data_IF_404727148691
#
_entry.id   IF_404727148691
#
_cell.length_a   1.000
_cell.length_b   1.000
_cell.length_c   1.000
_cell.angle_alpha   90.00
_cell.angle_beta   90.00
_cell.angle_gamma   90.00
#
_symmetry.space_group_name_H-M   'P 1'
#
loop_
_entity.id
_entity.type
_entity.pdbx_description
1 polymer ?
#
# COMPACT_ATOMS: atom_id res chain seq x y z
N UNK A 1 30.44 -37.20 55.62
CA UNK A 1 30.55 -36.38 55.58
C UNK A 1 30.50 -35.79 54.01
N UNK A 2 30.21 -34.94 53.62
CA UNK A 2 29.54 -33.89 54.23
C UNK A 2 28.18 -33.18 53.87
N UNK A 3 27.75 -31.71 54.25
CA UNK A 3 26.49 -31.50 54.62
C UNK A 3 26.89 -29.99 53.24
N UNK A 4 25.86 -29.91 52.42
CA UNK A 4 25.55 -28.60 51.67
C UNK A 4 24.29 -28.19 52.12
N UNK A 5 24.29 -27.07 52.56
CA UNK A 5 22.95 -26.31 52.98
C UNK A 5 22.46 -25.73 51.48
N UNK A 6 20.97 -25.17 51.71
CA UNK A 6 20.23 -24.04 51.32
C UNK A 6 20.92 -22.92 50.56
N UNK A 7 20.70 -22.53 49.65
CA UNK A 7 20.66 -20.78 49.68
C UNK A 7 19.53 -20.69 48.66
N UNK A 8 18.05 -20.03 49.19
CA UNK A 8 16.78 -19.76 48.52
C UNK A 8 17.18 -18.31 48.83
N UNK A 9 17.31 -18.20 47.20
CA UNK A 9 17.55 -16.74 47.08
C UNK A 9 16.06 -15.71 47.22
N UNK A 10 15.83 -14.65 47.42
CA UNK A 10 14.11 -14.12 47.43
C UNK A 10 14.27 -13.17 46.09
N UNK A 11 13.71 -13.82 45.06
CA UNK A 11 13.16 -13.61 43.73
C UNK A 11 12.36 -11.83 44.19
N UNK A 12 12.53 -11.05 44.94
CA UNK A 12 11.40 -9.99 44.92
C UNK A 12 11.05 -9.42 43.62
N UNK A 13 9.80 -9.83 43.61
CA UNK A 13 9.05 -9.85 42.30
C UNK A 13 8.14 -8.21 42.11
N UNK A 14 9.07 -7.48 41.96
CA UNK A 14 8.59 -6.10 41.98
C UNK A 14 7.49 -6.21 41.04
N UNK A 15 6.12 -6.01 41.05
CA UNK A 15 5.20 -5.79 40.48
C UNK A 15 5.39 -3.76 39.89
N UNK A 16 5.65 -3.67 38.96
CA UNK A 16 5.68 -2.84 38.07
C UNK A 16 4.28 -2.94 37.76
N UNK A 17 3.30 -1.81 37.99
CA UNK A 17 2.23 -1.31 37.92
C UNK A 17 2.18 -0.34 36.69
N UNK A 18 1.86 -1.21 35.19
CA UNK A 18 2.26 -0.33 34.25
C UNK A 18 0.42 0.03 34.13
N UNK A 19 0.49 1.01 34.45
CA UNK A 19 -0.86 1.89 34.48
C UNK A 19 -1.14 2.12 33.11
N UNK A 20 -2.47 1.78 32.64
CA UNK A 20 -2.77 2.14 31.14
C UNK A 20 -2.13 3.40 30.80
N UNK A 21 -1.26 3.66 29.66
CA UNK A 21 -0.91 4.50 29.58
C UNK A 21 -2.15 5.27 28.33
N UNK A 22 -2.87 6.00 28.80
CA UNK A 22 -3.92 6.11 27.75
C UNK A 22 -3.25 7.24 27.26
N UNK A 23 -2.95 6.91 25.43
CA UNK A 23 -2.89 8.07 24.51
C UNK A 23 -3.72 8.38 24.10
N UNK A 24 -3.79 9.75 24.98
CA UNK A 24 -4.90 10.61 24.06
C UNK A 24 -4.61 11.35 23.20
N UNK A 25 -4.71 10.91 22.30
CA UNK A 25 -4.60 11.06 20.79
C UNK A 25 -5.59 12.10 20.28
N UNK A 26 -4.97 14.15 21.02
CA UNK A 26 -5.82 15.08 21.09
C UNK A 26 -5.99 14.98 19.56
N UNK A 27 -7.33 14.56 18.50
CA UNK A 27 -8.01 15.23 17.38
C UNK A 27 -7.04 16.88 17.24
N UNK A 28 -6.12 17.46 16.41
CA UNK A 28 -6.58 18.74 16.28
C UNK A 28 -7.31 19.33 15.32
N UNK A 29 -8.45 19.33 16.43
CA UNK A 29 -9.69 20.10 15.41
C UNK A 29 -8.79 21.34 14.56
N UNK A 30 -8.45 20.97 13.65
CA UNK A 30 -8.43 22.30 12.36
C UNK A 30 -10.00 23.04 12.17
N UNK A 31 -10.55 24.05 13.34
CA UNK A 31 -10.87 24.77 12.94
C UNK A 31 -10.65 26.15 11.21
N UNK A 32 -11.52 25.32 10.38
CA UNK A 32 -11.70 26.23 8.97
C UNK A 32 -12.89 27.21 9.76
N UNK A 33 -12.70 28.44 9.57
CA UNK A 33 -12.63 29.48 9.50
C UNK A 33 -14.18 29.49 8.29
N UNK A 34 -15.74 30.14 9.41
CA UNK A 34 -16.77 30.16 8.87
C UNK A 34 -17.50 28.62 8.62
N UNK A 35 -18.17 28.46 10.07
CA UNK A 35 -19.16 27.74 10.11
C UNK A 35 -19.79 26.70 9.79
N UNK A 36 -18.88 25.67 8.44
CA UNK A 36 -19.12 24.78 7.87
C UNK A 36 -18.16 23.46 8.51
N UNK A 37 -18.85 22.87 9.07
CA UNK A 37 -18.58 21.32 9.52
C UNK A 37 -17.69 20.72 8.30
N UNK A 38 -16.61 21.01 8.79
CA UNK A 38 -15.66 20.29 8.01
C UNK A 38 -15.77 18.17 7.77
N UNK A 39 -15.77 18.00 6.44
CA UNK A 39 -15.36 16.70 6.74
C UNK A 39 -14.76 15.71 6.01
N UNK A 40 -13.91 14.66 6.69
CA UNK A 40 -12.56 14.41 6.47
C UNK A 40 -13.19 12.81 5.91
N UNK A 41 -12.06 12.10 5.59
CA UNK A 41 -11.70 10.92 5.03
C UNK A 41 -11.96 9.96 6.31
N UNK A 42 -11.94 8.53 6.27
CA UNK A 42 -12.37 7.65 7.87
C UNK A 42 -12.08 6.34 7.17
N UNK A 43 -11.32 5.58 7.34
CA UNK A 43 -11.23 4.06 6.90
C UNK A 43 -12.12 3.16 8.49
N UNK A 44 -13.17 2.76 8.37
CA UNK A 44 -14.31 2.27 8.86
C UNK A 44 -13.97 0.38 8.58
N UNK A 45 -13.63 0.20 9.77
CA UNK A 45 -13.70 -1.29 10.25
C UNK A 45 -15.14 -2.07 10.87
N UNK A 46 -14.69 -3.09 10.33
CA UNK A 46 -16.43 -3.77 10.76
C UNK A 46 -15.83 -4.89 10.83
N UNK A 47 -16.91 -5.58 11.64
CA UNK A 47 -16.58 -6.84 12.09
C UNK A 47 -17.66 -7.73 11.10
N UNK A 48 -17.28 -8.48 10.99
CA UNK A 48 -17.60 -8.98 9.03
C UNK A 48 -18.17 -10.31 10.30
N UNK A 49 -18.22 -10.81 10.75
CA UNK A 49 -18.61 -11.73 11.77
C UNK A 49 -20.17 -11.58 12.69
N UNK A 50 -20.19 -10.14 12.70
CA UNK A 50 -21.47 -9.59 13.63
C UNK A 50 -22.56 -9.06 12.29
N UNK A 51 -22.31 -9.14 10.94
CA UNK A 51 -23.42 -9.20 10.06
C UNK A 51 -24.75 -10.12 10.03
N UNK A 52 -25.25 -8.84 10.43
CA UNK A 52 -26.98 -9.60 10.97
C UNK A 52 -27.29 -10.47 10.22
N UNK A 53 -27.89 -11.76 9.96
CA UNK A 53 -28.48 -13.01 8.76
C UNK A 53 -29.75 -12.03 7.79
N UNK A 54 -30.12 -10.53 8.44
CA UNK A 54 -30.56 -10.08 7.53
C UNK A 54 -30.52 -9.25 6.13
N UNK A 55 -29.12 -9.25 6.19
CA UNK A 55 -28.22 -8.62 4.87
C UNK A 55 -27.77 -9.93 4.05
N UNK A 56 -28.27 -9.75 2.81
CA UNK A 56 -27.39 -10.69 1.59
C UNK A 56 -25.73 -10.43 1.69
N UNK A 57 -25.83 -9.01 1.28
CA UNK A 57 -24.04 -8.72 1.26
C UNK A 57 -23.86 -7.64 2.19
N UNK A 58 -22.43 -7.75 2.47
CA UNK A 58 -21.85 -7.27 3.06
C UNK A 58 -22.00 -4.93 3.11
N UNK A 59 -21.79 -5.42 1.66
CA UNK A 59 -22.48 -3.82 0.88
C UNK A 59 -23.47 -3.30 1.80
N UNK A 60 -24.54 -3.97 1.96
CA UNK A 60 -26.17 -3.68 2.29
C UNK A 60 -25.85 -3.24 3.53
N UNK A 61 -25.23 -3.90 4.66
CA UNK A 61 -24.83 -3.76 6.00
C UNK A 61 -23.55 -2.27 6.51
N UNK A 62 -23.22 -2.50 5.71
CA UNK A 62 -22.15 -1.16 5.78
C UNK A 62 -22.88 -0.24 5.16
N UNK A 63 -23.73 0.44 4.14
CA UNK A 63 -24.17 1.14 3.56
C UNK A 63 -25.39 1.82 4.54
N UNK A 64 -26.71 0.53 5.59
CA UNK A 64 -27.29 0.88 6.47
C UNK A 64 -26.27 1.20 7.76
N UNK A 65 -25.35 1.38 8.17
CA UNK A 65 -24.84 1.83 9.11
C UNK A 65 -24.36 2.95 8.81
N UNK A 66 -24.21 3.27 7.91
CA UNK A 66 -23.29 4.67 7.23
C UNK A 66 -25.03 5.85 7.28
N UNK A 67 -25.67 5.55 6.82
CA UNK A 67 -26.92 5.87 6.24
C UNK A 67 -27.14 6.33 7.56
N UNK A 68 -27.08 5.37 8.62
CA UNK A 68 -27.86 5.89 10.20
C UNK A 68 -27.18 6.82 10.76
N UNK A 69 -26.04 7.60 10.39
CA UNK A 69 -24.90 8.60 11.17
C UNK A 69 -25.10 9.59 9.83
N UNK A 70 -25.55 9.54 8.43
CA UNK A 70 -25.28 10.23 7.46
C UNK A 70 -26.38 10.07 6.28
N UNK A 71 -26.75 10.87 6.52
CA UNK A 71 -28.15 10.97 4.89
C UNK A 71 -27.15 10.90 3.65
N UNK A 72 -26.20 12.25 3.63
CA UNK A 72 -25.06 12.49 2.61
C UNK A 72 -23.89 12.06 2.08
N UNK A 73 -23.58 10.97 3.26
CA UNK A 73 -22.40 10.51 3.05
C UNK A 73 -22.75 9.38 2.31
N UNK A 74 -21.56 8.71 1.06
CA UNK A 74 -21.21 7.37 0.75
C UNK A 74 -19.67 6.76 0.70
N UNK A 75 -20.23 5.65 0.34
CA UNK A 75 -18.91 4.94 0.29
C UNK A 75 -17.94 5.13 -0.62
N UNK A 76 -16.50 5.39 -0.51
CA UNK A 76 -15.62 5.93 -1.42
C UNK A 76 -15.24 4.59 -2.00
N UNK A 77 -15.07 3.38 -0.54
CA UNK A 77 -14.17 2.08 -1.33
C UNK A 77 -14.96 1.19 -0.12
N UNK A 78 -15.20 -0.11 -0.57
CA UNK A 78 -15.15 -1.35 0.26
C UNK A 78 -14.50 -2.12 0.04
N UNK A 79 -13.74 -3.03 1.29
CA UNK A 79 -12.72 -3.93 1.63
C UNK A 79 -13.52 -5.05 2.33
N UNK A 80 -13.13 -6.59 1.83
CA UNK A 80 -13.83 -7.50 1.71
C UNK A 80 -12.66 -8.82 2.08
N UNK A 81 -11.20 -8.73 2.03
CA UNK A 81 -10.56 -9.53 1.92
C UNK A 81 -9.22 -9.25 2.79
N UNK A 82 -8.34 -8.65 3.12
CA UNK A 82 -7.57 -8.57 3.84
C UNK A 82 -7.86 -7.70 4.98
N UNK A 83 -8.90 -6.79 4.92
CA UNK A 83 -9.71 -5.89 6.31
C UNK A 83 -11.00 -6.24 5.53
N UNK A 84 -12.19 -5.98 6.34
CA UNK A 84 -13.60 -5.71 5.74
C UNK A 84 -14.08 -4.13 6.66
N UNK A 85 -14.84 -4.14 5.88
CA UNK A 85 -15.18 -2.18 5.96
C UNK A 85 -15.20 -1.56 4.72
N UNK A 86 -15.22 -0.05 4.63
CA UNK A 86 -15.58 0.88 4.08
C UNK A 86 -14.40 2.20 4.76
N UNK A 87 -14.29 3.42 3.40
CA UNK A 87 -14.12 4.60 3.20
C UNK A 87 -15.11 4.67 3.24
N UNK A 88 -15.30 6.09 3.82
CA UNK A 88 -16.44 7.49 3.52
C UNK A 88 -15.93 8.45 4.05
N UNK A 89 -16.56 9.47 3.83
CA UNK A 89 -16.56 11.40 4.36
C UNK A 89 -17.06 11.76 5.48
N UNK A 90 -16.99 11.94 7.00
CA UNK A 90 -17.88 12.15 7.88
C UNK A 90 -17.03 13.32 8.17
N UNK A 91 -18.29 13.92 9.15
CA UNK A 91 -18.04 15.35 10.23
C UNK A 91 -17.59 14.21 11.40
N UNK A 92 -16.45 15.26 12.08
CA UNK A 92 -15.85 14.43 13.12
C UNK A 92 -17.56 13.58 14.41
N UNK A 93 -18.46 14.45 14.31
CA UNK A 93 -19.79 13.90 15.21
C UNK A 93 -20.39 12.86 14.23
N UNK A 94 -20.47 12.73 13.06
CA UNK A 94 -20.70 11.81 12.82
C UNK A 94 -19.83 10.12 12.56
N UNK A 95 -18.72 10.57 12.59
CA UNK A 95 -17.48 9.49 12.76
C UNK A 95 -17.84 8.91 14.29
N UNK A 96 -17.51 9.88 14.99
CA UNK A 96 -17.83 9.24 16.70
C UNK A 96 -19.21 8.50 16.46
N UNK A 97 -20.23 9.13 16.13
CA UNK A 97 -21.61 8.24 15.88
C UNK A 97 -21.32 6.51 15.73
N UNK A 98 -20.88 6.80 14.54
CA UNK A 98 -20.74 5.80 14.22
C UNK A 98 -20.08 4.53 14.50
N UNK A 99 -18.68 5.17 15.44
CA UNK A 99 -18.02 4.63 16.29
C UNK A 99 -18.72 3.86 17.47
N UNK A 100 -19.79 3.65 17.49
CA UNK A 100 -20.88 3.67 18.43
C UNK A 100 -20.87 2.02 18.25
N UNK A 101 -21.52 2.30 17.06
CA UNK A 101 -22.45 1.47 16.64
C UNK A 101 -22.08 -0.19 16.42
N UNK A 102 -23.18 -1.16 16.68
CA UNK A 102 -22.66 -2.62 16.92
C UNK A 102 -21.90 -3.05 15.27
N UNK A 103 -21.57 -4.10 15.65
CA UNK A 103 -20.25 -4.57 14.10
C UNK A 103 -19.15 -3.35 14.11
N UNK A 104 -19.41 -2.20 14.24
CA UNK A 104 -17.92 -1.19 13.89
C UNK A 104 -17.07 -1.46 14.84
N UNK A 105 -15.72 -1.92 14.55
CA UNK A 105 -14.46 -2.10 15.12
C UNK A 105 -13.67 -0.96 15.27
N UNK A 106 -13.38 -0.10 14.18
CA UNK A 106 -12.77 0.62 14.36
C UNK A 106 -12.97 2.40 13.38
N UNK A 107 -12.95 3.18 13.60
CA UNK A 107 -13.42 4.72 12.57
C UNK A 107 -11.98 5.30 12.87
N UNK A 108 -11.17 5.26 11.77
CA UNK A 108 -9.69 5.73 12.02
C UNK A 108 -9.86 6.64 10.94
N UNK A 109 -9.16 8.21 11.04
CA UNK A 109 -9.20 9.18 10.41
C UNK A 109 -7.76 8.76 8.93
N UNK A 110 -8.45 8.85 7.65
CA UNK A 110 -7.10 8.80 6.61
C UNK A 110 -5.79 9.27 7.23
N UNK A 111 -4.84 8.94 6.86
CA UNK A 111 -3.84 9.64 6.96
C UNK A 111 -2.69 9.45 5.50
N UNK A 112 -2.75 10.64 5.55
CA UNK A 112 -1.33 10.68 4.05
C UNK A 112 0.38 10.92 4.54
N UNK A 113 0.78 9.77 3.27
CA UNK A 113 2.42 10.20 3.27
C UNK A 113 3.06 10.49 2.36
N UNK A 114 3.99 11.40 2.31
CA UNK A 114 4.24 11.48 1.10
C UNK A 114 5.72 10.67 0.33
N UNK A 115 5.61 10.52 -0.98
CA UNK A 115 6.84 9.70 -1.24
C UNK A 115 8.34 10.20 -1.26
N UNK A 116 8.31 8.80 -0.98
CA UNK A 116 10.09 8.57 -0.54
C UNK A 116 10.82 7.77 -1.07
N UNK A 117 12.26 7.69 -2.18
CA UNK A 117 12.93 7.35 -2.47
C UNK A 117 14.03 7.79 -1.98
N UNK A 118 15.10 7.21 -1.35
CA UNK A 118 16.60 7.11 -1.06
C UNK A 118 17.69 7.06 -1.48
N UNK A 119 17.84 5.48 -2.12
CA UNK A 119 18.97 4.64 -2.85
C UNK A 119 18.64 3.65 -3.34
N UNK A 120 19.86 2.98 -4.41
CA UNK A 120 19.47 1.79 -4.91
C UNK A 120 19.44 0.48 -4.67
N UNK A 121 20.43 -0.67 -4.78
CA UNK A 121 20.37 -1.98 -4.09
C UNK A 121 21.77 -2.04 -3.70
N UNK A 122 22.49 -1.21 -4.69
CA UNK A 122 24.02 -1.60 -4.38
C UNK A 122 24.74 -0.85 -2.70
N UNK A 123 23.25 0.43 -2.22
CA UNK A 123 23.37 0.75 -0.63
C UNK A 123 23.33 -0.62 0.05
N UNK A 124 23.02 -1.27 -0.45
CA UNK A 124 22.39 -3.25 0.19
C UNK A 124 23.44 -4.16 0.88
N UNK A 125 24.62 -3.82 -0.11
CA UNK A 125 25.51 -4.64 0.17
C UNK A 125 25.68 -6.22 -0.75
N UNK A 126 23.98 -5.85 -1.48
CA UNK A 126 23.78 -7.13 -2.33
C UNK A 126 24.86 -7.14 -3.26
N UNK A 127 26.01 -7.28 -3.50
CA UNK A 127 26.53 -7.90 -4.68
C UNK A 127 26.85 -9.50 -4.90
N UNK A 128 26.71 -9.99 -6.17
CA UNK A 128 26.78 -11.35 -6.33
C UNK A 128 26.77 -12.57 -5.53
N UNK A 129 25.77 -12.14 -4.31
CA UNK A 129 25.16 -13.65 -4.15
C UNK A 129 23.60 -14.07 -4.12
N UNK A 130 24.20 -14.50 -5.54
CA UNK A 130 22.63 -15.52 -5.75
C UNK A 130 22.24 -16.49 -5.21
N UNK A 131 22.14 -16.42 -3.82
CA UNK A 131 22.20 -17.42 -2.81
C UNK A 131 21.12 -17.07 -1.58
N UNK A 132 20.34 -16.09 -1.69
CA UNK A 132 19.77 -15.17 -0.70
C UNK A 132 18.07 -15.23 -0.76
N UNK A 133 18.31 -15.78 -1.92
CA UNK A 133 16.13 -15.86 -2.27
C UNK A 133 15.78 -17.32 -2.79
N UNK A 134 15.05 -17.94 -1.63
CA UNK A 134 14.25 -19.29 -2.63
C UNK A 134 14.01 -18.68 -3.95
N UNK A 135 14.36 -19.94 -4.54
CA UNK A 135 12.74 -20.21 -5.78
C UNK A 135 11.60 -20.71 -5.09
N UNK A 136 11.02 -19.15 -5.09
CA UNK A 136 9.61 -19.24 -4.51
C UNK A 136 9.13 -18.49 -5.45
N UNK A 137 7.63 -18.94 -5.41
CA UNK A 137 6.80 -18.13 -6.93
C UNK A 137 6.42 -16.85 -5.62
N UNK A 138 7.32 -15.47 -5.60
CA UNK A 138 6.79 -14.58 -5.13
C UNK A 138 5.98 -13.59 -5.88
N UNK A 139 5.15 -12.72 -5.57
CA UNK A 139 4.26 -11.69 -6.01
C UNK A 139 4.67 -10.33 -5.20
N UNK A 140 5.73 -9.71 -5.76
CA UNK A 140 5.90 -8.31 -5.14
C UNK A 140 5.13 -7.07 -5.34
N UNK A 141 3.89 -6.55 -5.04
CA UNK A 141 3.11 -5.03 -4.54
C UNK A 141 3.86 -4.19 -4.64
N UNK A 142 3.64 -3.19 -5.68
CA UNK A 142 4.47 -2.36 -5.63
C UNK A 142 3.59 -0.96 -4.96
N UNK A 143 3.63 -0.35 -4.33
CA UNK A 143 2.54 1.25 -3.90
C UNK A 143 2.91 2.69 -3.99
N UNK A 144 2.55 2.70 -5.44
CA UNK A 144 3.62 3.76 -6.05
C UNK A 144 3.01 4.55 -7.20
N UNK A 145 3.40 5.65 -8.40
CA UNK A 145 2.52 6.76 -8.91
C UNK A 145 2.65 5.71 -10.35
N UNK A 146 2.36 4.43 -10.76
CA UNK A 146 1.52 3.62 -11.45
C UNK A 146 2.83 2.68 -11.93
N UNK A 147 2.85 2.16 -13.38
CA UNK A 147 3.74 1.53 -14.01
C UNK A 147 3.75 1.88 -15.78
N UNK A 148 5.07 1.77 -16.39
CA UNK A 148 5.49 1.87 -17.45
C UNK A 148 5.78 0.44 -18.13
N UNK A 149 4.45 -0.36 -18.51
CA UNK A 149 4.60 -1.56 -18.64
C UNK A 149 5.59 -2.12 -19.81
N UNK A 150 5.71 -1.11 -21.18
CA UNK A 150 6.92 -0.97 -22.02
C UNK A 150 8.59 -1.06 -22.16
N UNK A 151 8.31 -1.02 -20.48
CA UNK A 151 10.04 -1.30 -20.18
C UNK A 151 10.60 -2.38 -20.55
N UNK A 152 12.03 -2.66 -20.62
CA UNK A 152 12.67 -4.32 -20.78
C UNK A 152 12.54 -4.99 -19.83
N UNK A 153 12.80 -3.95 -18.21
CA UNK A 153 12.88 -4.61 -16.84
C UNK A 153 11.65 -5.31 -16.70
N UNK A 154 10.59 -5.31 -17.34
CA UNK A 154 9.00 -5.80 -17.19
C UNK A 154 9.04 -6.87 -18.54
N UNK A 155 10.20 -7.21 -19.28
CA UNK A 155 10.33 -8.64 -19.90
C UNK A 155 9.70 -9.59 -19.19
N UNK A 156 9.24 -11.05 -19.83
CA UNK A 156 8.65 -12.08 -19.45
C UNK A 156 9.59 -13.38 -20.24
N UNK A 157 10.63 -12.84 -20.35
CA UNK A 157 11.15 -14.08 -21.24
C UNK A 157 11.71 -15.41 -20.20
N UNK A 158 11.95 -15.23 -18.98
CA UNK A 158 12.59 -15.92 -18.26
C UNK A 158 11.33 -16.46 -17.38
N UNK A 159 10.20 -16.13 -17.47
CA UNK A 159 9.05 -16.19 -16.05
C UNK A 159 8.23 -17.40 -16.77
N UNK A 160 7.75 -18.36 -15.74
CA UNK A 160 6.97 -19.39 -15.79
C UNK A 160 5.96 -18.64 -16.06
N UNK A 161 4.91 -19.17 -16.20
CA UNK A 161 2.96 -19.48 -15.92
C UNK A 161 2.79 -18.82 -14.34
N UNK A 162 1.83 -17.24 -14.20
CA UNK A 162 1.30 -16.50 -13.91
C UNK A 162 0.93 -17.75 -12.07
N UNK A 163 1.11 -17.55 -11.25
CA UNK A 163 0.70 -18.15 -10.37
C UNK A 163 -0.93 -19.07 -9.77
N UNK A 164 -1.10 -20.27 -9.93
CA UNK A 164 -2.86 -20.65 -9.90
C UNK A 164 -3.33 -19.66 -8.90
N UNK A 165 -2.65 -19.44 -7.72
CA UNK A 165 -3.30 -18.79 -6.27
C UNK A 165 -3.95 -17.24 -6.41
N UNK A 166 -3.23 -16.58 -7.67
CA UNK A 166 -3.08 -15.46 -8.19
C UNK A 166 -4.42 -14.67 -8.67
N UNK A 167 -5.07 -13.92 -8.00
CA UNK A 167 -6.61 -13.59 -7.92
C UNK A 167 -6.33 -11.82 -8.74
N UNK A 168 -5.34 -11.22 -8.41
CA UNK A 168 -5.56 -9.49 -8.66
C UNK A 168 -5.72 -8.96 -10.19
N UNK A 169 -5.81 -8.25 -10.70
CA UNK A 169 -6.52 -7.94 -12.11
C UNK A 169 -5.51 -6.81 -12.68
N UNK A 170 -5.76 -7.19 -14.10
CA UNK A 170 -5.25 -6.28 -14.76
C UNK A 170 -6.11 -4.73 -15.10
N UNK A 171 -6.11 -3.54 -14.41
CA UNK A 171 -7.24 -2.81 -14.75
C UNK A 171 -6.86 -1.86 -15.99
N UNK A 172 -7.97 -1.65 -16.94
CA UNK A 172 -7.38 -1.12 -18.38
C UNK A 172 -8.58 0.20 -18.14
N UNK A 173 -7.90 1.42 -18.56
CA UNK A 173 -8.23 2.89 -18.71
C UNK A 173 -7.44 3.61 -19.70
N UNK A 174 -7.02 5.06 -19.77
CA UNK A 174 -6.26 5.97 -20.83
C UNK A 174 -5.12 5.56 -20.74
N UNK A 175 -4.79 4.97 -22.02
CA UNK A 175 -3.11 4.96 -22.41
C UNK A 175 -3.13 3.26 -21.75
N UNK A 176 -3.67 2.14 -21.23
CA UNK A 176 -3.52 0.68 -20.42
C UNK A 176 -4.49 -0.03 -20.72
N UNK A 177 -4.01 -0.72 -21.43
CA UNK A 177 -5.34 -1.99 -21.59
C UNK A 177 -4.71 -3.56 -20.83
N UNK A 178 -5.70 -4.48 -20.66
CA UNK A 178 -5.44 -5.37 -20.31
C UNK A 178 -4.09 -6.51 -20.26
N UNK A 179 -3.98 -5.88 -21.72
CA UNK A 179 -2.74 -6.73 -22.69
C UNK A 179 -1.65 -6.31 -22.43
N UNK A 180 -1.21 -5.02 -21.13
CA UNK A 180 -0.22 -4.53 -20.59
C UNK A 180 0.02 -5.66 -19.89
N UNK A 181 -0.76 -6.39 -19.11
CA UNK A 181 0.12 -6.93 -17.99
C UNK A 181 0.32 -8.57 -18.38
N UNK A 182 1.55 -9.00 -18.11
CA UNK A 182 2.04 -10.50 -19.02
C UNK A 182 2.63 -11.20 -17.61
N UNK A 183 3.34 -12.28 -18.09
CA UNK A 183 3.53 -13.31 -16.65
C UNK A 183 5.05 -12.49 -15.81
N UNK A 184 5.46 -11.34 -16.32
CA UNK A 184 6.14 -10.24 -15.27
C UNK A 184 5.29 -9.30 -14.69
N UNK A 185 4.11 -8.98 -15.29
CA UNK A 185 3.59 -7.48 -14.84
C UNK A 185 1.91 -8.19 -14.89
N UNK A 186 1.93 -8.60 -13.59
CA UNK A 186 0.67 -9.84 -13.65
C UNK A 186 -0.51 -9.56 -13.14
N UNK A 187 -0.40 -7.93 -12.87
CA UNK A 187 -1.77 -7.03 -12.40
C UNK A 187 -1.40 -5.54 -12.24
N UNK A 188 -2.29 -4.69 -12.35
CA UNK A 188 -1.83 -3.45 -12.00
C UNK A 188 -3.12 -2.72 -11.81
N UNK A 189 -3.58 -1.88 -11.08
CA UNK A 189 -4.59 -1.01 -10.86
C UNK A 189 -4.47 0.35 -10.43
N UNK A 190 -5.33 1.18 -9.91
CA UNK A 190 -5.10 2.57 -9.70
C UNK A 190 -6.26 2.82 -8.43
N UNK A 191 -6.12 3.97 -7.53
CA UNK A 191 -6.96 4.58 -6.49
C UNK A 191 -6.76 6.25 -6.83
N UNK A 192 -7.61 6.63 -7.64
CA UNK A 192 -7.98 7.69 -7.71
C UNK A 192 -9.11 8.53 -6.38
N UNK A 193 -10.11 7.64 -6.11
CA UNK A 193 -11.20 8.25 -5.78
C UNK A 193 -10.72 8.48 -3.99
N UNK A 194 -9.79 8.18 -3.49
CA UNK A 194 -9.44 8.56 -1.87
C UNK A 194 -8.92 9.36 -2.24
N UNK A 195 -7.97 10.08 -3.24
CA UNK A 195 -7.45 11.27 -2.91
C UNK A 195 -8.43 12.53 -3.58
N UNK A 196 -8.54 12.21 -4.69
CA UNK A 196 -10.43 13.09 -5.28
C UNK A 196 -10.57 13.39 -4.08
N UNK A 197 -11.21 12.70 -3.09
CA UNK A 197 -12.12 12.75 -1.91
C UNK A 197 -11.44 13.63 -0.87
N UNK A 198 -9.74 13.78 -0.53
CA UNK A 198 -8.81 14.50 0.20
C UNK A 198 -8.71 15.60 -0.58
N UNK A 199 -8.17 15.63 -1.30
CA UNK A 199 -7.61 16.63 -2.07
C UNK A 199 -8.36 17.51 -3.42
N UNK A 200 -9.57 16.96 -4.06
CA UNK A 200 -10.49 17.40 -4.72
C UNK A 200 -9.91 16.86 -6.24
N UNK A 201 -10.43 17.41 -7.26
CA UNK A 201 -10.19 16.57 -8.36
C UNK A 201 -9.30 16.52 -9.32
N UNK A 202 -8.80 15.38 -9.35
CA UNK A 202 -7.14 15.59 -10.43
C UNK A 202 -7.47 15.72 -11.51
N UNK A 203 -6.75 17.01 -12.27
CA UNK A 203 -6.49 17.09 -13.54
C UNK A 203 -5.49 15.91 -13.84
N UNK A 204 -6.87 15.33 -15.00
CA UNK A 204 -6.23 14.19 -16.46
C UNK A 204 -5.89 14.79 -17.22
N UNK A 205 -5.09 16.10 -17.76
CA UNK A 205 -4.66 16.37 -18.65
C UNK A 205 -3.29 16.17 -19.01
N UNK A 206 -2.27 15.70 -17.89
CA UNK A 206 -1.10 15.02 -17.97
C UNK A 206 -1.26 13.73 -17.13
N UNK A 207 -2.07 13.67 -16.92
CA UNK A 207 -1.80 11.72 -16.59
C UNK A 207 -2.88 11.10 -16.92
N UNK A 208 -2.46 9.82 -16.50
CA UNK A 208 -3.96 8.70 -17.40
C UNK A 208 -4.71 8.20 -15.89
N UNK A 209 -5.93 8.14 -16.34
CA UNK A 209 -6.96 7.98 -15.32
C UNK A 209 -6.68 6.44 -15.36
N UNK A 210 -5.92 5.31 -15.27
CA UNK A 210 -5.37 4.40 -15.58
C UNK A 210 -4.16 4.07 -14.34
N UNK A 211 -3.76 2.48 -14.26
CA UNK A 211 -2.43 2.23 -13.83
C UNK A 211 -0.74 2.81 -14.53
N UNK A 212 -1.06 3.38 -15.52
CA UNK A 212 0.25 3.74 -16.44
C UNK A 212 0.79 5.12 -15.30
N UNK A 213 1.84 4.72 -15.06
CA UNK A 213 3.15 5.86 -14.90
C UNK A 213 3.15 6.82 -15.70
N UNK A 214 2.57 8.02 -15.62
CA UNK A 214 3.06 9.23 -16.05
C UNK A 214 4.33 10.42 -15.36
N UNK A 215 4.75 9.69 -14.74
CA UNK A 215 5.64 10.26 -13.28
C UNK A 215 7.10 9.69 -13.86
N UNK A 216 7.22 8.76 -13.46
CA UNK A 216 8.39 7.77 -13.73
C UNK A 216 8.64 7.00 -12.40
N UNK A 217 8.16 7.57 -10.89
CA UNK A 217 8.69 7.06 -9.62
C UNK A 217 8.36 5.90 -10.00
N UNK A 218 6.96 5.37 -9.87
CA UNK A 218 6.68 3.64 -10.02
C UNK A 218 7.30 3.04 -10.42
N UNK A 219 7.54 3.39 -11.93
CA UNK A 219 8.50 2.77 -12.84
C UNK A 219 9.50 2.59 -12.30
N UNK A 220 10.79 3.23 -11.93
CA UNK A 220 11.72 3.34 -11.08
C UNK A 220 11.70 2.21 -9.75
N UNK A 221 11.13 2.96 -8.94
CA UNK A 221 10.79 1.50 -7.79
C UNK A 221 10.15 0.32 -8.40
N UNK A 222 9.59 -0.11 -8.62
CA UNK A 222 8.78 -1.13 -9.28
C UNK A 222 9.81 -2.26 -10.13
N UNK A 223 10.86 -1.27 -10.92
CA UNK A 223 11.81 -2.10 -11.55
C UNK A 223 13.01 -2.38 -10.89
N UNK A 224 13.33 -1.16 -9.81
CA UNK A 224 14.51 -1.68 -8.92
C UNK A 224 14.30 -2.97 -7.64
N UNK A 225 13.18 -2.90 -7.50
CA UNK A 225 12.38 -4.10 -6.76
C UNK A 225 12.34 -5.29 -7.40
N UNK A 226 12.39 -5.61 -8.60
CA UNK A 226 11.92 -6.67 -9.16
C UNK A 226 11.85 -6.53 -10.70
N UNK A 227 12.57 -5.75 -10.99
CA UNK A 227 12.72 -5.53 -12.45
C UNK A 227 14.02 -6.93 -12.93
N UNK A 228 13.19 -7.41 -14.51
CA UNK A 228 14.25 -8.24 -15.31
C UNK A 228 15.53 -7.02 -15.44
N UNK A 229 16.48 -8.22 -15.87
CA UNK A 229 18.35 -7.71 -16.11
C UNK A 229 18.01 -7.14 -17.35
N UNK A 230 18.29 -6.03 -17.34
CA UNK A 230 18.23 -5.43 -18.62
C UNK A 230 19.77 -5.01 -19.26
N UNK A 231 20.75 -5.51 -20.17
CA UNK A 231 21.43 -5.55 -20.74
C UNK A 231 21.79 -3.77 -21.81
N UNK A 232 23.65 -3.45 -21.37
CA UNK A 232 23.48 -1.91 -21.59
C UNK A 232 22.53 -0.75 -21.41
N UNK A 233 21.71 -0.85 -19.84
CA UNK A 233 20.88 0.08 -19.01
C UNK A 233 22.19 0.92 -19.11
N UNK A 234 21.58 2.39 -19.50
CA UNK A 234 22.30 3.65 -18.95
C UNK A 234 21.53 4.72 -18.92
N UNK A 235 22.01 5.83 -18.17
CA UNK A 235 21.38 7.15 -18.04
C UNK A 235 22.29 8.34 -18.60
N UNK A 236 22.10 8.11 -19.95
CA UNK A 236 22.57 9.28 -20.97
C UNK A 236 23.96 9.08 -21.46
N UNK A 237 24.15 8.39 -22.52
CA UNK A 237 25.66 8.28 -23.73
C UNK A 237 26.32 9.57 -22.71
N UNK A 238 27.59 9.00 -22.42
CA UNK A 238 29.08 9.53 -22.04
C UNK A 238 29.05 10.79 -20.80
N UNK A 239 29.17 10.50 -19.48
CA UNK A 239 30.47 10.68 -18.87
C UNK A 239 30.58 10.53 -17.99
N UNK A 240 31.56 9.47 -17.82
CA UNK A 240 31.64 8.64 -16.64
C UNK A 240 33.38 8.16 -16.48
N UNK A 241 33.96 8.62 -15.73
CA UNK A 241 35.33 7.86 -15.62
C UNK A 241 35.27 6.58 -15.52
N UNK A 242 36.16 5.60 -15.83
CA UNK A 242 36.44 4.05 -15.89
C UNK A 242 35.48 3.39 -14.57
N UNK A 243 36.08 4.43 -13.23
CA UNK A 243 35.29 3.70 -11.82
C UNK A 243 33.15 3.80 -11.83
N UNK A 244 32.64 4.86 -12.61
CA UNK A 244 31.74 5.04 -12.45
C UNK A 244 30.55 4.47 -13.97
N UNK A 245 31.54 3.69 -14.51
CA UNK A 245 30.80 2.94 -15.58
C UNK A 245 30.64 1.60 -14.73
N UNK A 246 31.32 1.56 -14.05
CA UNK A 246 31.01 0.11 -12.85
C UNK A 246 29.74 -0.17 -12.38
N UNK A 247 29.12 1.02 -11.83
CA UNK A 247 28.26 1.49 -11.20
C UNK A 247 26.58 1.22 -12.04
N UNK A 248 26.74 1.91 -13.08
CA UNK A 248 26.11 1.39 -14.15
C UNK A 248 25.71 0.03 -14.71
N UNK A 249 27.28 -0.86 -14.83
CA UNK A 249 27.13 -2.01 -15.45
C UNK A 249 26.45 -2.99 -13.79
N UNK A 250 26.64 -2.14 -12.50
CA UNK A 250 26.46 -3.33 -11.61
C UNK A 250 24.88 -3.73 -11.41
N UNK A 251 24.10 -2.23 -11.70
CA UNK A 251 22.73 -1.92 -11.25
C UNK A 251 21.97 -3.23 -11.52
N UNK A 252 21.81 -4.21 -12.73
CA UNK A 252 21.35 -5.16 -13.41
C UNK A 252 21.61 -6.80 -13.49
N UNK A 253 22.79 -7.31 -12.63
CA UNK A 253 22.66 -8.73 -12.46
C UNK A 253 22.18 -9.04 -11.40
N UNK A 254 20.99 -8.80 -10.37
CA UNK A 254 20.31 -9.23 -9.98
C UNK A 254 18.76 -9.67 -10.31
N UNK A 255 18.99 -10.85 -11.53
CA UNK A 255 17.83 -11.52 -11.73
C UNK A 255 16.53 -11.93 -10.88
N UNK A 256 15.54 -10.90 -10.84
CA UNK A 256 14.23 -10.98 -10.35
C UNK A 256 13.47 -12.12 -10.70
N UNK A 257 13.17 -13.17 -10.39
CA UNK A 257 12.01 -14.43 -11.58
C UNK A 257 10.70 -13.89 -10.15
N UNK A 258 10.62 -12.91 -9.74
CA UNK A 258 9.62 -12.33 -8.40
C UNK A 258 8.69 -11.71 -9.74
N UNK A 259 7.13 -12.00 -9.92
CA UNK A 259 5.92 -11.79 -9.95
C UNK A 259 5.99 -9.99 -9.68
N UNK A 260 5.54 -8.89 -10.70
CA UNK A 260 5.81 -7.24 -10.46
C UNK A 260 4.33 -7.29 -10.55
N UNK A 261 3.61 -6.94 -9.10
CA UNK A 261 2.29 -6.13 -9.14
C UNK A 261 2.14 -4.77 -8.60
N UNK A 262 1.58 -3.54 -10.06
CA UNK A 262 1.89 -2.37 -9.80
C UNK A 262 0.28 -2.40 -8.72
N UNK A 263 0.41 -2.04 -7.48
CA UNK A 263 -0.63 -1.26 -7.03
C UNK A 263 -1.06 -0.20 -7.20
N UNK A 264 -1.84 0.24 -6.50
CA UNK A 264 -2.62 1.53 -7.12
C UNK A 264 -1.94 2.57 -7.11
N UNK A 265 -1.57 3.19 -8.68
CA UNK A 265 -1.11 4.62 -9.04
C UNK A 265 -1.57 5.63 -7.86
N UNK A 266 -0.42 6.70 -7.38
CA UNK A 266 -0.92 7.55 -5.96
C UNK A 266 -0.23 9.01 -6.62
N UNK A 267 -0.56 10.13 -6.39
CA UNK A 267 -0.10 11.10 -6.46
C UNK A 267 0.32 11.45 -5.62
N UNK A 268 1.36 12.09 -4.84
CA UNK A 268 2.32 12.62 -3.90
C UNK A 268 1.92 11.93 -2.39
N UNK A 269 0.89 11.73 -2.12
CA UNK A 269 0.86 11.06 -0.69
C UNK A 269 -0.03 10.21 -0.83
N UNK A 270 0.50 8.91 0.06
CA UNK A 270 -0.23 7.66 0.39
C UNK A 270 -1.16 7.96 1.24
N UNK A 271 -2.69 7.63 1.13
CA UNK A 271 -3.65 7.16 1.61
C UNK A 271 -4.19 6.34 2.26
N UNK A 272 -4.00 5.73 3.86
CA UNK A 272 -4.38 5.10 3.99
C UNK A 272 -5.63 4.48 4.17
#
# INVERSE_FOLDING_TARGET
MAKTGAYLVPVLLGFLLVGPLSVSSAAATETGDNGKTTRQTYIVHVAESQMPRAFQHHEHWYDANLRSVSHTAEMIYTYSTAIHGFATRLTAAEAESLATRPGILSVLPEQRYELHTTRTPEFLGLGDNSALLPEADVVVGVLDTGIWPERKSYSHADMGDVPSWWKGECEAGANFSTANCNPKLIGARFLAKGYEAAVGPIDWSNESKSPRDDDGHGTHTSSTAAGSEVEGANLFETLLTPDLANSAKGVQHERHKDNVRSLPKKKDNIHR
#
